data_IF_288608949547
#
_entry.id   IF_288608949547
#
_cell.length_a   1.000
_cell.length_b   1.000
_cell.length_c   1.000
_cell.angle_alpha   90.00
_cell.angle_beta   90.00
_cell.angle_gamma   90.00
#
_symmetry.space_group_name_H-M   'P 1'
#
loop_
_entity.id
_entity.type
_entity.pdbx_description
1 polymer ?
#
# COMPACT_ATOMS: atom_id res chain seq x y z
N UNK A 1 0.57 7.16 7.26
CA UNK A 1 0.42 6.97 5.69
C UNK A 1 1.63 7.82 5.52
N UNK A 2 2.49 7.59 4.22
CA UNK A 2 3.78 8.32 3.55
C UNK A 2 4.08 7.93 2.37
N UNK A 3 3.76 9.32 1.65
CA UNK A 3 4.02 9.70 0.26
C UNK A 3 5.94 9.24 0.23
N UNK A 4 6.07 8.37 -1.59
CA UNK A 4 7.09 8.21 -1.84
C UNK A 4 8.05 8.86 -1.68
N UNK A 5 7.31 10.20 -2.20
CA UNK A 5 7.93 11.68 -2.53
C UNK A 5 8.44 12.42 -1.12
N UNK A 6 8.54 12.25 0.00
CA UNK A 6 8.37 13.03 1.04
C UNK A 6 9.38 12.00 1.99
N UNK A 7 9.66 10.77 1.54
CA UNK A 7 10.44 9.90 1.80
C UNK A 7 12.31 9.23 1.41
N UNK A 8 13.24 9.52 1.88
CA UNK A 8 14.52 8.70 1.14
C UNK A 8 14.23 7.42 1.35
N UNK A 9 15.33 6.58 0.64
CA UNK A 9 15.43 5.88 0.22
C UNK A 9 15.78 4.72 1.61
N UNK A 10 16.53 5.51 2.36
CA UNK A 10 17.09 5.00 3.28
C UNK A 10 16.36 5.01 4.71
N UNK A 11 15.72 5.88 4.67
CA UNK A 11 14.56 6.03 5.73
C UNK A 11 13.64 5.07 5.38
N UNK A 12 12.97 4.63 3.95
CA UNK A 12 12.17 4.08 3.95
C UNK A 12 12.67 2.21 3.77
N UNK A 13 13.86 2.35 3.36
CA UNK A 13 14.28 1.25 4.13
C UNK A 13 14.14 0.39 5.73
N UNK A 14 14.82 1.69 6.43
CA UNK A 14 14.91 1.34 7.59
C UNK A 14 12.88 1.37 8.18
N UNK A 15 12.08 2.18 7.63
CA UNK A 15 10.76 1.59 8.58
C UNK A 15 10.62 0.61 7.62
N UNK A 16 10.73 0.06 6.78
CA UNK A 16 10.87 -1.38 6.57
C UNK A 16 10.54 -2.30 7.54
N UNK A 17 12.59 -2.15 7.68
CA UNK A 17 13.25 -3.27 8.60
C UNK A 17 12.71 -2.84 10.02
N UNK A 18 11.85 -2.00 10.72
CA UNK A 18 11.28 -1.67 11.78
C UNK A 18 10.03 -2.63 11.73
N UNK A 19 9.04 -2.58 10.73
CA UNK A 19 8.35 -2.74 10.78
C UNK A 19 6.91 -1.43 10.81
N UNK A 20 7.41 -1.05 10.28
CA UNK A 20 6.78 0.69 10.53
C UNK A 20 5.89 1.20 9.34
N UNK A 21 6.37 0.18 8.56
CA UNK A 21 5.69 0.13 6.98
C UNK A 21 5.28 -0.92 6.60
N UNK A 22 4.01 -1.38 6.24
CA UNK A 22 4.07 -3.22 6.11
C UNK A 22 3.29 -3.30 4.93
N UNK A 23 2.57 -2.15 4.02
CA UNK A 23 1.83 -2.06 3.15
C UNK A 23 2.81 -0.54 1.93
N UNK A 24 2.02 -1.17 0.50
CA UNK A 24 2.21 0.09 -0.08
C UNK A 24 0.91 0.58 -1.11
N UNK A 25 0.87 1.20 -1.86
CA UNK A 25 -0.53 1.55 -2.61
C UNK A 25 0.06 2.61 -3.69
N UNK A 26 -0.66 2.48 -4.69
CA UNK A 26 -0.92 3.64 -5.53
C UNK A 26 -2.34 5.33 -5.21
N UNK A 27 -1.23 6.13 -5.03
CA UNK A 27 -2.56 7.33 -3.93
C UNK A 27 -3.15 7.31 -5.24
N UNK A 28 -3.19 7.55 -6.17
CA UNK A 28 -4.27 8.34 -7.53
C UNK A 28 -5.17 7.34 -7.43
N UNK A 29 -5.12 5.69 -7.56
CA UNK A 29 -6.11 4.55 -8.02
C UNK A 29 -6.62 4.44 -6.54
N UNK A 30 -6.63 5.23 -5.26
CA UNK A 30 -6.63 4.62 -4.36
C UNK A 30 -6.65 3.22 -3.99
N UNK A 31 -5.34 2.57 -4.39
CA UNK A 31 -4.80 1.08 -4.16
C UNK A 31 -4.24 0.46 -2.76
N UNK A 32 -4.55 -0.08 -2.18
CA UNK A 32 -2.85 -0.23 -1.25
C UNK A 32 -3.02 -2.36 -1.74
N UNK A 33 -1.98 -2.60 -0.91
CA UNK A 33 -1.14 -3.89 -1.49
C UNK A 33 0.29 -4.46 -0.87
N UNK A 34 0.94 -5.81 -1.08
CA UNK A 34 1.96 -5.54 -0.10
C UNK A 34 3.11 -5.04 -1.03
N UNK A 35 4.25 -5.55 0.17
CA UNK A 35 5.77 -4.68 -0.69
C UNK A 35 6.03 -5.43 -1.68
N UNK A 36 5.82 -6.44 -1.70
CA UNK A 36 6.25 -7.69 -2.53
C UNK A 36 5.55 -7.52 -4.51
N UNK A 37 4.29 -6.70 -3.92
CA UNK A 37 3.20 -6.36 -4.91
C UNK A 37 3.73 -6.15 -6.50
N UNK A 38 4.20 -7.17 -7.61
CA UNK A 38 4.70 -6.87 -8.76
C UNK A 38 4.19 -5.67 -9.73
N UNK A 39 3.54 -4.94 -9.33
CA UNK A 39 2.92 -4.31 -10.39
C UNK A 39 2.85 -2.62 -9.36
N UNK A 40 2.82 -3.10 -7.98
CA UNK A 40 3.61 -1.77 -7.15
C UNK A 40 5.07 -1.62 -7.25
N UNK A 41 5.64 -3.05 -7.28
CA UNK A 41 7.35 -2.33 -7.29
C UNK A 41 7.46 -1.29 -9.03
N UNK A 42 6.82 -1.84 -10.07
CA UNK A 42 6.81 -0.60 -11.29
C UNK A 42 6.26 0.88 -11.26
N UNK A 43 5.47 1.01 -9.88
CA UNK A 43 4.98 2.23 -10.01
C UNK A 43 5.88 3.34 -9.71
N UNK A 44 5.57 4.67 -10.32
CA UNK A 44 6.26 6.05 -10.60
C UNK A 44 6.01 6.32 -8.77
N UNK A 45 7.20 7.08 -8.67
CA UNK A 45 7.78 7.27 -7.20
C UNK A 45 6.48 8.06 -6.50
N UNK A 46 5.81 9.28 -7.63
CA UNK A 46 4.80 10.20 -6.98
C UNK A 46 3.60 9.53 -7.17
N UNK A 47 3.40 8.38 -7.23
CA UNK A 47 1.93 7.32 -7.40
C UNK A 47 2.04 6.67 -5.96
N UNK A 48 3.84 6.00 -5.86
CA UNK A 48 3.64 5.26 -4.63
C UNK A 48 3.29 5.94 -3.02
N UNK A 49 2.89 5.08 -1.98
CA UNK A 49 2.43 5.57 -1.24
C UNK A 49 2.45 4.31 0.04
N UNK A 50 2.77 4.81 1.13
CA UNK A 50 2.94 3.45 2.51
C UNK A 50 2.01 2.98 3.39
N UNK A 51 1.78 2.43 3.83
CA UNK A 51 1.06 2.12 4.95
C UNK A 51 1.65 1.22 6.20
N UNK A 52 1.42 1.75 7.41
CA UNK A 52 1.77 0.72 8.41
C UNK A 52 0.68 -0.29 8.49
N UNK A 53 -0.38 -0.23 8.07
CA UNK A 53 -1.28 -1.67 8.56
C UNK A 53 -2.42 -1.21 7.46
N UNK A 54 -3.03 -3.04 7.35
CA UNK A 54 -3.83 -2.05 6.17
C UNK A 54 -5.42 -1.74 6.48
N UNK A 55 -5.80 -1.30 8.13
CA UNK A 55 -6.72 -0.92 8.92
C UNK A 55 -6.78 0.72 8.59
N UNK A 56 -5.05 1.08 8.34
CA UNK A 56 -4.51 2.77 8.04
C UNK A 56 -5.60 2.68 6.46
N UNK A 57 -4.70 1.61 5.74
CA UNK A 57 -5.10 2.19 4.19
C UNK A 57 -7.02 1.89 4.33
N UNK A 58 -7.13 1.41 4.50
CA UNK A 58 -9.20 1.53 4.47
C UNK A 58 -9.58 2.39 4.95
N UNK A 59 -8.84 3.14 6.36
CA UNK A 59 -9.53 4.54 6.91
C UNK A 59 -9.52 5.23 6.20
N UNK A 60 -8.13 4.84 4.95
CA UNK A 60 -8.38 6.17 4.46
C UNK A 60 -8.60 6.45 2.51
N UNK A 61 -9.78 5.18 2.69
CA UNK A 61 -10.51 4.56 1.47
C UNK A 61 -9.99 4.35 0.50
N UNK A 62 -8.89 3.28 0.95
CA UNK A 62 -8.04 2.69 -0.15
C UNK A 62 -8.55 1.36 -0.16
N UNK A 63 -8.74 1.03 -1.48
CA UNK A 63 -9.13 -1.00 -2.06
C UNK A 63 -7.65 -1.51 -1.75
N UNK A 64 -8.26 -3.15 -1.25
CA UNK A 64 -6.98 -3.94 -1.67
C UNK A 64 -6.44 -4.21 -3.00
N UNK A 65 -5.66 -4.73 -3.30
CA UNK A 65 -4.89 -4.53 -4.37
C UNK A 65 -5.50 -6.24 -5.39
N UNK A 66 -6.41 -6.28 -6.67
CA UNK A 66 -7.01 -7.65 -6.53
C UNK A 66 -5.68 -8.67 -7.50
N UNK A 67 -4.25 -8.26 -7.58
CA UNK A 67 -3.32 -9.24 -8.04
C UNK A 67 -2.69 -9.84 -6.52
N UNK A 68 -2.34 -9.03 -5.84
CA UNK A 68 -1.45 -9.23 -4.21
C UNK A 68 -2.46 -9.56 -2.95
N UNK A 69 -3.84 -9.44 -3.14
CA UNK A 69 -4.58 -9.34 -2.03
C UNK A 69 -5.75 -9.73 -2.31
N UNK A 70 -5.94 -11.16 -3.23
CA UNK A 70 -7.08 -11.53 -3.36
C UNK A 70 -8.42 -11.26 -2.64
N UNK A 71 -8.14 -11.89 -2.01
CA UNK A 71 -9.15 -12.44 -0.64
C UNK A 71 -9.68 -11.07 0.00
N UNK A 72 -8.96 -10.23 0.40
CA UNK A 72 -9.45 -8.97 0.99
C UNK A 72 -9.92 -8.62 -0.51
N UNK A 73 -9.58 -8.33 -1.82
CA UNK A 73 -10.27 -7.66 -2.70
C UNK A 73 -11.60 -8.25 -3.19
N UNK A 74 -11.70 -9.59 -3.03
CA UNK A 74 -13.63 -10.13 -3.30
C UNK A 74 -13.97 -9.85 -2.16
N UNK A 75 -13.56 -9.62 -0.87
CA UNK A 75 -14.56 -8.81 0.59
C UNK A 75 -14.82 -7.88 0.47
N UNK A 76 -14.33 -6.69 0.01
CA UNK A 76 -14.39 -5.27 -0.60
C UNK A 76 -15.32 -5.16 -1.86
N UNK A 77 -15.10 -6.14 -2.70
CA UNK A 77 -16.18 -5.91 -3.90
C UNK A 77 -17.17 -6.60 -3.64
N UNK A 78 -17.24 -7.40 -2.98
CA UNK A 78 -18.74 -8.19 -2.83
C UNK A 78 -19.07 -7.13 -1.58
N UNK A 79 -18.37 -6.24 -1.09
CA UNK A 79 -19.41 -5.69 -0.07
C UNK A 79 -19.35 -5.99 1.93
N UNK A 80 -18.35 -6.84 1.48
CA UNK A 80 -18.30 -7.78 2.88
C UNK A 80 -16.81 -7.57 3.59
N UNK A 81 -17.30 -6.21 4.06
CA UNK A 81 -16.22 -5.10 4.99
C UNK A 81 -15.93 -5.71 6.31
#
# INVERSE_FOLDING_TARGET
MIEHIDISDSELRNKIRRKDILLAGNRKLKIYGTLSCTSGKRMKRENRIFFSSESEAIDNAYRPCGHCMKEQYSKWKNGII
#
